data_IF_915643823325
#
_entry.id   IF_915643823325
#
_cell.length_a   1.000
_cell.length_b   1.000
_cell.length_c   1.000
_cell.angle_alpha   90.00
_cell.angle_beta   90.00
_cell.angle_gamma   90.00
#
_symmetry.space_group_name_H-M   'P 1'
#
loop_
_entity.id
_entity.type
_entity.pdbx_description
1 polymer ?
#
# COMPACT_ATOMS: atom_id res chain seq x y z
N UNK A 1 -0.83 15.19 -24.95
CA UNK A 1 -1.71 13.99 -24.94
C UNK A 1 -3.29 14.50 -25.18
N UNK A 2 -4.48 14.00 -26.45
CA UNK A 2 -5.32 14.81 -26.55
C UNK A 2 -6.46 13.82 -25.48
N UNK A 3 -7.20 14.96 -24.91
CA UNK A 3 -8.08 14.79 -23.86
C UNK A 3 -8.61 13.31 -23.42
N UNK A 4 -9.38 12.32 -24.27
CA UNK A 4 -9.34 11.35 -24.39
C UNK A 4 -8.37 10.48 -24.02
N UNK A 5 -7.43 10.46 -24.40
CA UNK A 5 -6.36 9.57 -23.80
C UNK A 5 -5.90 10.26 -22.23
N UNK A 6 -5.66 11.32 -21.73
CA UNK A 6 -5.62 11.39 -20.77
C UNK A 6 -6.61 10.76 -19.26
N UNK A 7 -8.01 10.96 -19.93
CA UNK A 7 -9.27 9.78 -19.32
C UNK A 7 -9.10 9.02 -19.43
N UNK A 8 -8.30 8.08 -20.33
CA UNK A 8 -7.97 6.84 -20.00
C UNK A 8 -6.56 6.21 -19.40
N UNK A 9 -5.70 7.32 -19.67
CA UNK A 9 -4.45 7.13 -18.39
C UNK A 9 -4.73 7.38 -17.16
N UNK A 10 -5.78 8.13 -17.00
CA UNK A 10 -6.28 8.73 -15.26
C UNK A 10 -7.06 7.42 -14.82
N UNK A 11 -8.02 6.94 -15.84
CA UNK A 11 -8.85 5.59 -15.15
C UNK A 11 -7.73 4.48 -14.58
N UNK A 12 -6.86 4.13 -15.71
CA UNK A 12 -5.41 3.04 -15.45
C UNK A 12 -4.40 3.24 -14.64
N UNK A 13 -4.41 4.59 -14.13
CA UNK A 13 -3.78 4.54 -13.08
C UNK A 13 -4.22 4.63 -11.98
N UNK A 14 -5.47 4.55 -11.68
CA UNK A 14 -6.46 4.82 -10.57
C UNK A 14 -6.81 2.72 -10.38
N UNK A 15 -7.43 2.34 -11.16
CA UNK A 15 -7.62 1.23 -11.27
C UNK A 15 -5.93 0.35 -10.83
N UNK A 16 -4.82 0.36 -11.49
CA UNK A 16 -3.76 -0.35 -10.63
C UNK A 16 -3.29 -0.10 -9.49
N UNK A 17 -3.92 1.26 -8.81
CA UNK A 17 -3.41 1.47 -7.71
C UNK A 17 -4.57 1.27 -6.37
N UNK A 18 -5.68 1.10 -6.70
CA UNK A 18 -6.82 0.74 -6.10
C UNK A 18 -6.32 -0.35 -5.49
N UNK A 19 -6.20 -1.19 -6.27
CA UNK A 19 -6.18 -2.64 -5.47
C UNK A 19 -5.31 -2.79 -4.37
N UNK A 20 -3.96 -2.08 -5.00
CA UNK A 20 -2.75 -2.21 -3.29
C UNK A 20 -3.39 -1.07 -1.90
N UNK A 21 -4.20 0.27 -2.67
CA UNK A 21 -4.77 0.10 -1.45
C UNK A 21 -6.09 -0.40 -0.75
N UNK A 22 -6.88 -0.91 -1.03
CA UNK A 22 -7.54 -1.95 -0.60
C UNK A 22 -6.84 -3.30 -0.28
N UNK A 23 -5.80 -3.99 -0.43
CA UNK A 23 -4.91 -5.01 0.47
C UNK A 23 -4.53 -4.51 1.57
N UNK A 24 -4.25 -3.47 1.12
CA UNK A 24 -2.36 -3.16 2.78
C UNK A 24 -3.96 -3.06 3.66
N UNK A 25 -4.78 -2.38 3.99
CA UNK A 25 -5.61 -2.15 5.03
C UNK A 25 -5.94 -3.79 5.73
N UNK A 26 -6.22 -4.53 4.99
CA UNK A 26 -6.68 -5.99 4.33
C UNK A 26 -5.58 -6.90 4.89
N UNK A 27 -5.10 -6.91 4.63
CA UNK A 27 -3.77 -7.95 5.55
C UNK A 27 -3.27 -7.03 6.63
N UNK A 28 -3.12 -5.86 7.03
CA UNK A 28 -2.81 -5.59 8.39
C UNK A 28 -3.65 -5.70 9.61
N UNK A 29 -5.41 -5.43 9.09
CA UNK A 29 -6.36 -5.44 9.78
C UNK A 29 -6.66 -4.72 10.94
N UNK A 30 -6.65 -5.00 12.09
CA UNK A 30 -6.34 -4.41 13.58
C UNK A 30 -7.41 -2.66 13.56
N UNK A 31 -8.45 -2.59 12.54
CA UNK A 31 -9.32 -1.64 13.18
C UNK A 31 -9.14 -0.17 11.78
N UNK A 32 -7.89 -1.14 10.95
CA UNK A 32 -7.54 -0.13 9.81
C UNK A 32 -9.05 -0.76 8.16
N UNK A 33 -9.55 0.45 7.48
CA UNK A 33 -10.53 0.13 6.79
C UNK A 33 -9.99 0.87 5.00
N UNK A 34 -10.66 -0.35 3.97
CA UNK A 34 -9.86 0.00 3.04
C UNK A 34 -10.46 1.26 2.69
N UNK A 35 -12.01 1.83 3.28
CA UNK A 35 -12.59 3.69 3.39
C UNK A 35 -11.78 4.05 3.74
N UNK A 36 -10.86 4.16 4.76
CA UNK A 36 -10.19 5.23 5.16
C UNK A 36 -8.65 5.15 4.57
N UNK A 37 -8.47 3.88 4.73
CA UNK A 37 -7.12 4.37 3.40
C UNK A 37 -7.65 4.77 1.78
N UNK A 38 -8.48 4.71 1.28
CA UNK A 38 -9.07 5.00 0.03
C UNK A 38 -9.80 7.00 0.47
N UNK A 39 -9.57 7.26 1.21
CA UNK A 39 -10.09 8.19 1.32
C UNK A 39 -8.71 9.05 1.69
N UNK A 40 -8.21 8.74 2.88
CA UNK A 40 -6.52 9.34 3.13
C UNK A 40 -5.37 9.47 1.75
N UNK A 41 -5.52 8.41 0.71
CA UNK A 41 -5.23 8.62 -0.47
C UNK A 41 -5.41 9.54 -1.37
N UNK A 42 -6.99 9.50 -1.05
CA UNK A 42 -7.54 10.98 -2.32
C UNK A 42 -7.08 11.94 -1.85
N UNK A 43 -6.90 12.77 -0.32
CA UNK A 43 -6.70 13.59 0.28
C UNK A 43 -5.36 13.66 0.51
N UNK A 44 -4.10 12.64 0.34
CA UNK A 44 -3.34 12.85 0.22
C UNK A 44 -2.41 13.36 -1.11
N UNK A 45 -3.31 12.58 -1.89
CA UNK A 45 -2.62 12.70 -3.56
C UNK A 45 -3.53 14.39 -3.88
N UNK A 46 -4.38 14.66 -3.40
CA UNK A 46 -5.08 16.30 -4.00
C UNK A 46 -3.98 17.21 -3.39
N UNK A 47 -3.45 17.11 -1.59
CA UNK A 47 -2.53 17.91 -1.13
C UNK A 47 -0.81 17.78 -1.92
N UNK A 48 -0.42 16.87 -2.64
CA UNK A 48 0.78 16.46 -3.11
C UNK A 48 0.31 17.35 -4.33
N UNK A 49 -0.43 16.99 -5.43
CA UNK A 49 -0.73 17.48 -6.60
C UNK A 49 -1.08 19.51 -6.34
N UNK A 50 -1.54 19.96 -5.62
CA UNK A 50 -1.42 21.52 -5.13
C UNK A 50 -0.04 21.78 -4.66
N UNK A 51 0.84 21.00 -4.14
CA UNK A 51 2.12 21.29 -4.06
C UNK A 51 2.87 21.37 -4.73
N UNK A 52 3.06 20.39 -6.10
CA UNK A 52 3.42 20.25 -6.77
C UNK A 52 3.53 20.98 -7.97
N UNK A 53 2.44 22.04 -7.85
CA UNK A 53 1.53 22.97 -8.53
C UNK A 53 1.42 21.69 -10.20
N UNK A 54 0.99 21.19 -10.19
CA UNK A 54 0.50 19.70 -11.17
C UNK A 54 1.60 19.29 -11.80
N UNK A 55 3.24 19.94 -11.44
CA UNK A 55 3.92 19.35 -12.77
C UNK A 55 4.18 17.88 -12.03
N UNK A 56 3.96 17.12 -11.50
CA UNK A 56 4.08 15.72 -11.14
C UNK A 56 2.59 15.61 -10.85
N UNK A 57 2.32 14.35 -11.92
CA UNK A 57 0.87 13.73 -11.65
C UNK A 57 1.35 12.79 -11.40
N UNK A 58 0.81 12.64 -9.65
CA UNK A 58 1.34 10.76 -9.04
C UNK A 58 0.28 10.55 -8.24
N UNK A 59 -0.53 9.86 -8.64
CA UNK A 59 -1.15 9.29 -7.03
C UNK A 59 -0.88 8.39 -6.14
N UNK A 60 -1.17 8.94 -4.74
CA UNK A 60 -0.93 8.38 -3.48
C UNK A 60 -1.71 7.41 -3.09
N UNK A 61 -0.91 6.11 -2.70
CA UNK A 61 -1.82 4.97 -2.08
C UNK A 61 -0.66 4.19 -1.08
N UNK A 62 -1.49 3.44 -0.75
CA UNK A 62 -0.73 2.26 0.26
C UNK A 62 0.15 1.87 -0.56
N UNK A 63 1.77 1.58 1.15
CA UNK A 63 2.66 1.41 0.28
C UNK A 63 2.67 -0.08 0.62
N UNK A 64 3.36 -1.37 0.32
CA UNK A 64 3.40 -2.80 0.74
C UNK A 64 4.98 -2.62 1.03
N UNK A 65 5.77 -2.01 1.09
CA UNK A 65 7.09 -1.66 1.71
C UNK A 65 6.83 -1.67 3.11
N UNK A 66 5.63 -0.42 3.40
CA UNK A 66 5.32 -0.36 5.37
C UNK A 66 4.69 -1.66 5.22
N UNK A 67 4.09 -2.73 5.32
CA UNK A 67 3.54 -3.72 6.01
C UNK A 67 4.10 -4.08 7.13
N UNK A 68 5.73 -4.76 6.99
CA UNK A 68 6.16 -5.00 7.97
C UNK A 68 6.03 -4.31 9.10
N UNK A 69 6.27 -2.98 8.97
CA UNK A 69 6.62 -1.93 10.29
C UNK A 69 5.24 -1.62 10.86
N UNK A 70 4.00 -1.35 9.91
CA UNK A 70 2.89 -1.02 10.19
C UNK A 70 2.05 -2.61 11.08
N UNK A 71 2.73 -3.99 10.70
CA UNK A 71 2.26 -4.78 11.56
C UNK A 71 3.18 -5.26 12.75
N UNK A 72 4.19 -4.43 13.12
CA UNK A 72 5.41 -4.72 14.21
C UNK A 72 4.80 -3.57 14.93
N UNK A 73 3.71 -2.50 14.41
CA UNK A 73 3.38 -1.48 15.87
C UNK A 73 2.65 -2.47 16.64
N UNK A 74 1.36 -2.98 15.93
CA UNK A 74 0.43 -3.92 16.54
C UNK A 74 1.12 -5.32 17.26
N UNK A 75 2.39 -5.83 17.21
CA UNK A 75 3.10 -6.72 17.98
C UNK A 75 3.26 -6.37 19.10
N UNK A 76 3.58 -7.84 19.98
CA UNK A 76 3.28 -7.68 21.50
C UNK A 76 2.56 -7.65 22.73
N UNK A 77 1.31 -7.63 21.98
CA UNK A 77 0.16 -7.67 22.89
C UNK A 77 -0.59 -6.34 23.16
N UNK A 78 -0.09 -5.31 22.50
CA UNK A 78 -0.51 -3.95 22.27
C UNK A 78 -1.91 -3.35 22.11
N UNK A 79 -2.57 -2.52 23.21
CA UNK A 79 -3.54 -2.65 22.60
C UNK A 79 -4.12 -1.84 21.40
N UNK A 80 -5.19 -1.87 20.69
CA UNK A 80 -5.38 -1.31 19.50
C UNK A 80 -5.03 0.54 19.17
N UNK A 81 -5.33 0.93 20.45
CA UNK A 81 -5.32 2.55 20.69
C UNK A 81 -3.58 2.77 20.56
N UNK A 82 -2.80 1.88 21.25
CA UNK A 82 -1.40 2.07 21.19
C UNK A 82 -0.89 1.81 19.71
N UNK A 83 -0.99 0.35 19.32
CA UNK A 83 -0.81 0.61 17.75
C UNK A 83 -1.47 1.46 16.83
N UNK A 84 -2.37 2.12 16.87
CA UNK A 84 -3.12 2.75 16.45
C UNK A 84 -2.05 4.26 16.76
N UNK A 85 -1.74 4.45 17.31
CA UNK A 85 -0.72 5.98 18.03
C UNK A 85 0.63 5.50 17.69
N UNK A 86 1.53 4.20 17.67
CA UNK A 86 2.53 3.75 17.09
C UNK A 86 2.59 4.15 15.38
N UNK A 87 1.39 3.82 14.54
CA UNK A 87 1.53 3.71 13.56
C UNK A 87 1.20 5.57 12.52
N UNK A 88 0.91 6.16 13.77
CA UNK A 88 0.77 7.88 13.49
C UNK A 88 2.29 8.24 13.48
N UNK A 89 2.73 7.71 14.67
CA UNK A 89 3.90 8.45 15.00
C UNK A 89 5.08 7.56 13.89
N UNK A 90 5.01 6.44 13.39
CA UNK A 90 5.59 5.90 12.75
C UNK A 90 5.66 6.61 11.28
N UNK A 91 4.49 6.84 10.78
CA UNK A 91 4.04 8.01 9.69
C UNK A 91 4.91 9.52 9.65
N UNK A 92 4.48 9.69 10.93
CA UNK A 92 4.88 11.21 10.51
C UNK A 92 6.87 10.94 11.28
N UNK A 93 7.22 10.21 11.81
CA UNK A 93 8.75 9.94 11.51
C UNK A 93 9.28 9.46 10.19
N UNK A 94 8.73 8.94 9.45
CA UNK A 94 8.66 8.71 7.81
C UNK A 94 8.94 9.86 7.13
N UNK A 95 7.44 10.73 7.55
CA UNK A 95 7.78 11.63 6.68
C UNK A 95 8.61 12.76 7.27
N UNK A 96 9.20 12.60 8.06
CA UNK A 96 10.75 13.51 8.56
C UNK A 96 11.36 13.49 7.77
N UNK A 97 11.94 11.64 7.68
CA UNK A 97 12.99 11.35 6.60
C UNK A 97 13.09 12.21 5.62
N UNK A 98 11.67 12.05 4.84
CA UNK A 98 11.67 12.38 3.60
C UNK A 98 11.82 13.93 3.48
N UNK A 99 11.46 14.83 4.24
CA UNK A 99 11.73 16.28 4.53
C UNK A 99 13.69 16.31 4.82
N UNK A 100 14.46 15.24 5.48
CA UNK A 100 15.79 15.69 5.20
C UNK A 100 16.29 15.11 4.28
N UNK A 101 15.68 14.26 4.00
CA UNK A 101 16.18 13.80 1.80
C UNK A 101 15.90 15.35 1.16
N UNK A 102 15.30 15.74 1.37
CA UNK A 102 14.72 16.65 0.79
C UNK A 102 15.54 17.72 0.73
N UNK A 103 15.82 18.22 1.86
CA UNK A 103 16.69 19.42 2.57
C UNK A 103 17.95 18.73 2.21
N UNK A 104 18.59 18.31 1.85
CA UNK A 104 19.46 17.36 1.54
C UNK A 104 19.91 17.57 -0.28
N UNK A 105 18.84 16.88 -0.79
CA UNK A 105 19.00 17.00 -2.23
C UNK A 105 18.94 18.18 -2.84
N UNK A 106 18.46 19.56 -1.84
CA UNK A 106 18.49 21.58 -2.14
C UNK A 106 19.46 21.21 -1.62
N UNK A 107 20.33 21.03 -0.91
CA UNK A 107 21.54 21.43 -0.83
C UNK A 107 22.96 20.64 -1.45
N UNK A 108 22.83 19.46 -1.48
CA UNK A 108 23.85 18.55 -2.13
C UNK A 108 23.75 18.38 -3.87
N UNK A 109 22.54 18.58 -4.25
CA UNK A 109 21.97 17.79 -5.93
C UNK A 109 21.54 16.36 -5.50
N UNK A 110 21.27 16.16 -6.69
CA UNK A 110 20.60 14.89 -6.72
C UNK A 110 21.16 13.62 -6.81
N UNK A 111 22.95 13.92 -7.59
CA UNK A 111 23.67 13.00 -7.89
C UNK A 111 24.38 12.29 -6.78
N UNK A 112 24.10 12.45 -5.16
CA UNK A 112 24.51 11.34 -4.71
C UNK A 112 23.64 10.35 -4.06
N UNK A 113 21.97 10.54 -4.42
CA UNK A 113 20.99 9.76 -4.38
C UNK A 113 20.82 8.40 -5.37
N UNK A 114 21.30 9.62 -6.98
CA UNK A 114 21.45 8.28 -7.84
C UNK A 114 23.09 7.43 -7.39
N UNK A 115 23.70 7.59 -7.16
CA UNK A 115 24.86 6.59 -6.72
C UNK A 115 24.59 6.14 -5.80
N UNK A 116 23.86 6.88 -4.54
CA UNK A 116 22.93 5.40 -3.80
C UNK A 116 22.15 4.22 -3.80
N UNK A 117 21.51 4.54 -4.70
CA UNK A 117 20.21 4.04 -5.42
C UNK A 117 19.95 3.75 -7.11
N UNK A 118 21.41 3.18 -7.59
CA UNK A 118 21.37 2.54 -8.87
C UNK A 118 20.73 1.19 -9.02
N UNK A 119 20.53 1.36 -10.59
CA UNK A 119 19.43 0.48 -10.51
C UNK A 119 19.59 -1.36 -10.15
N UNK A 120 20.86 -1.91 -10.18
CA UNK A 120 21.15 -3.05 -9.64
C UNK A 120 20.76 -3.05 -8.05
N UNK A 121 20.37 -2.01 -7.44
CA UNK A 121 19.66 -1.82 -6.04
C UNK A 121 18.32 -1.82 -5.76
N UNK A 122 17.76 -0.89 -6.51
CA UNK A 122 16.41 -0.89 -6.84
C UNK A 122 15.98 -2.18 -7.46
N UNK A 123 16.05 -2.47 -8.48
CA UNK A 123 15.38 -3.85 -9.28
C UNK A 123 15.17 -5.06 -8.39
N UNK A 124 16.55 -5.62 -7.24
CA UNK A 124 16.05 -6.58 -6.40
C UNK A 124 15.63 -6.20 -5.38
N UNK A 125 15.41 -5.19 -4.97
CA UNK A 125 14.83 -4.37 -3.29
C UNK A 125 13.16 -4.46 -3.62
N UNK A 126 12.58 -3.96 -5.10
CA UNK A 126 11.38 -4.55 -5.59
C UNK A 126 10.77 -5.88 -5.55
N UNK A 127 12.41 -6.67 -6.09
CA UNK A 127 11.83 -7.91 -6.26
C UNK A 127 11.55 -8.79 -4.83
N UNK A 128 12.28 -8.29 -3.60
CA UNK A 128 12.41 -8.91 -2.16
C UNK A 128 11.09 -8.34 -1.96
N UNK A 129 10.44 -6.93 -2.15
CA UNK A 129 9.26 -6.65 -1.38
C UNK A 129 8.16 -7.43 -2.01
N UNK A 130 8.16 -8.09 -3.54
CA UNK A 130 7.43 -8.71 -4.01
C UNK A 130 6.84 -10.46 -3.73
N UNK A 131 8.28 -10.70 -3.74
CA UNK A 131 8.37 -11.77 -2.87
C UNK A 131 7.86 -12.31 -1.62
N UNK A 132 8.11 -11.07 -0.90
CA UNK A 132 7.44 -11.44 0.47
C UNK A 132 5.87 -11.17 0.60
N UNK A 133 5.52 -10.90 -0.53
CA UNK A 133 4.08 -11.22 -0.02
C UNK A 133 3.30 -11.90 -0.92
N UNK A 134 4.16 -12.46 -1.78
CA UNK A 134 3.74 -14.25 -2.38
C UNK A 134 3.19 -15.26 -1.15
N UNK A 135 3.29 -15.01 -0.23
CA UNK A 135 3.12 -16.01 1.17
C UNK A 135 1.16 -15.46 1.39
N UNK A 136 1.42 -14.17 1.49
CA UNK A 136 -0.35 -13.47 1.60
C UNK A 136 -1.05 -13.61 0.68
N UNK A 137 -0.33 -13.84 -0.74
CA UNK A 137 -1.72 -13.96 -2.04
C UNK A 137 -1.40 -15.83 -1.89
N UNK A 138 -0.67 -16.56 -1.46
CA UNK A 138 -1.24 -18.01 -1.51
C UNK A 138 -2.08 -18.14 -0.23
N UNK A 139 -1.66 -17.54 0.79
CA UNK A 139 -2.38 -17.56 1.99
C UNK A 139 -3.89 -17.29 1.94
N UNK A 140 -4.24 -16.23 0.91
CA UNK A 140 -5.61 -15.86 0.32
C UNK A 140 -6.41 -17.07 0.01
N UNK A 141 -5.39 -17.18 -0.85
CA UNK A 141 -6.19 -18.58 -2.20
C UNK A 141 -6.43 -19.93 -1.35
N UNK A 142 -5.94 -19.90 -0.15
CA UNK A 142 -5.84 -21.51 0.63
C UNK A 142 -6.66 -20.87 1.56
N UNK A 143 -6.66 -19.94 2.22
CA UNK A 143 -7.71 -19.65 3.81
C UNK A 143 -8.88 -18.92 3.42
N UNK A 144 -9.12 -18.26 2.02
CA UNK A 144 -10.58 -17.62 2.06
C UNK A 144 -11.27 -18.83 1.74
N UNK A 145 -12.24 -17.90 2.48
CA UNK A 145 -13.79 -19.19 2.34
C UNK A 145 -14.74 -18.02 1.15
N UNK A 146 -15.10 -18.87 0.45
CA UNK A 146 -16.00 -18.47 -0.27
C UNK A 146 -17.74 -19.15 0.41
N UNK A 147 -18.59 -18.11 -0.25
CA UNK A 147 -19.90 -18.21 0.57
C UNK A 147 -20.36 -19.11 -0.68
N UNK A 148 -20.88 -19.71 -0.22
CA UNK A 148 -21.78 -21.17 -1.35
C UNK A 148 -23.26 -21.42 -0.78
N UNK A 149 -24.01 -20.94 -1.40
CA UNK A 149 -25.55 -21.10 -1.29
C UNK A 149 -25.78 -22.83 -0.76
N UNK A 150 -26.23 -23.20 -0.17
CA UNK A 150 -27.28 -24.36 0.40
C UNK A 150 -28.28 -24.41 -0.78
N UNK A 151 -29.00 -25.89 -0.14
CA UNK A 151 -29.64 -26.34 -0.71
C UNK A 151 -31.51 -25.56 -0.53
N UNK A 152 -31.25 -24.97 0.54
CA UNK A 152 -32.12 -23.59 1.46
C UNK A 152 -31.94 -22.52 1.12
N UNK A 153 -31.10 -22.11 -0.02
CA UNK A 153 -30.56 -20.38 -0.33
C UNK A 153 -29.75 -19.49 0.72
N UNK A 154 -29.15 -20.54 1.91
CA UNK A 154 -28.40 -19.93 2.36
C UNK A 154 -27.04 -19.60 2.77
N UNK A 155 -26.40 -18.99 2.71
CA UNK A 155 -24.76 -18.62 2.13
C UNK A 155 -24.52 -18.84 3.01
N UNK A 156 -23.34 -19.98 3.25
CA UNK A 156 -22.70 -20.75 3.81
C UNK A 156 -21.18 -20.13 3.75
N UNK A 157 -19.82 -20.23 4.90
CA UNK A 157 -18.69 -19.80 4.00
C UNK A 157 -18.19 -21.77 4.08
N UNK A 158 -17.55 -21.61 2.53
CA UNK A 158 -17.11 -23.15 2.43
C UNK A 158 -15.55 -22.39 2.38
N UNK A 159 -14.46 -23.57 2.24
CA UNK A 159 -13.24 -23.57 2.39
C UNK A 159 -13.08 -23.56 0.77
N UNK A 160 -12.27 -22.54 0.43
CA UNK A 160 -11.97 -22.27 -1.32
C UNK A 160 -11.55 -23.42 -1.75
N UNK A 161 -12.31 -23.29 -2.48
CA UNK A 161 -12.11 -24.64 -3.67
C UNK A 161 -10.48 -25.21 -4.05
N UNK A 162 -9.60 -23.99 -3.96
CA UNK A 162 -7.92 -23.73 -4.09
C UNK A 162 -7.14 -24.29 -3.02
N UNK A 163 -8.25 -24.42 -1.88
CA UNK A 163 -7.33 -24.89 -0.54
C UNK A 163 -7.02 -26.82 -0.81
N UNK A 164 -7.88 -27.45 -1.83
CA UNK A 164 -7.58 -28.75 -1.93
C UNK A 164 -6.42 -28.98 -3.02
N UNK A 165 -5.83 -27.71 -3.14
CA UNK A 165 -4.67 -27.90 -4.44
C UNK A 165 -3.47 -27.86 -3.87
N UNK A 166 -3.24 -27.22 -2.80
CA UNK A 166 -2.14 -26.96 -2.03
C UNK A 166 -1.67 -28.14 -1.01
#
# INVERSE_FOLDING_TARGET
PKGGQLIFFALQQMLAILAATIAVPMIIGNGLTPAAAMLGAGVGTIVYVLFTKRKSPVFLGSSFAFIGSMLAAFAGGVSMELGMLGLLIGALAAGLVYVVIAALVKAVGVEWLNKLMPPVVIGPTVSIIGLSLAGNAIGDLTKGSVLRANAEGELLPVASPYAAML
#
